data_IF_781320778062
#
_entry.id   IF_781320778062
#
_cell.length_a   1.000
_cell.length_b   1.000
_cell.length_c   1.000
_cell.angle_alpha   90.00
_cell.angle_beta   90.00
_cell.angle_gamma   90.00
#
_symmetry.space_group_name_H-M   'P 1'
#
loop_
_entity.id
_entity.type
_entity.pdbx_description
1 polymer ?
#
# COMPACT_ATOMS: atom_id res chain seq x y z
N UNK A 1 -14.96 -6.63 -4.56
CA UNK A 1 -14.05 -5.93 -5.59
C UNK A 1 -13.41 -7.59 -6.10
N UNK A 2 -12.99 -7.27 -7.66
CA UNK A 2 -12.06 -8.28 -8.11
C UNK A 2 -11.34 -7.72 -9.27
N UNK A 3 -10.08 -7.95 -10.10
CA UNK A 3 -9.66 -7.47 -10.77
C UNK A 3 -8.22 -7.10 -10.79
N UNK A 4 -7.66 -6.11 -11.47
CA UNK A 4 -6.40 -5.80 -11.75
C UNK A 4 -7.08 -4.32 -11.51
N UNK A 5 -6.13 -4.09 -10.85
CA UNK A 5 -6.35 -1.93 -10.10
C UNK A 5 -4.98 -1.92 -9.95
N UNK A 6 -4.51 -0.89 -10.70
CA UNK A 6 -3.18 -0.25 -11.39
C UNK A 6 -3.41 1.24 -10.22
N UNK A 7 -2.22 1.17 -9.16
CA UNK A 7 -2.09 2.72 -8.27
C UNK A 7 -0.78 3.13 -9.04
N UNK A 8 -1.11 4.25 -9.51
CA UNK A 8 0.01 5.22 -9.47
C UNK A 8 0.14 6.93 -8.25
N UNK A 9 1.44 6.57 -7.86
CA UNK A 9 1.49 7.82 -6.64
C UNK A 9 2.29 8.84 -7.13
N UNK A 10 2.76 9.71 -7.20
CA UNK A 10 3.34 10.75 -7.48
C UNK A 10 3.93 12.14 -6.89
N UNK A 11 4.76 12.32 -7.00
CA UNK A 11 5.47 13.85 -6.69
C UNK A 11 5.86 14.29 -7.78
N UNK A 12 6.71 15.41 -7.65
CA UNK A 12 7.81 15.80 -8.51
C UNK A 12 9.27 15.60 -8.45
N UNK A 13 8.83 14.87 -7.74
CA UNK A 13 10.45 14.19 -7.53
C UNK A 13 10.19 12.60 -7.17
N UNK A 14 9.26 12.09 -7.10
CA UNK A 14 8.98 10.40 -7.01
C UNK A 14 8.02 9.48 -7.59
N UNK A 15 8.09 9.00 -8.12
CA UNK A 15 6.67 7.64 -8.69
C UNK A 15 6.36 6.41 -8.07
N UNK A 16 5.78 5.78 -7.92
CA UNK A 16 5.27 4.58 -7.27
C UNK A 16 4.33 4.29 -8.68
N UNK A 17 4.44 3.75 -9.30
CA UNK A 17 3.72 2.60 -10.37
C UNK A 17 3.33 1.01 -10.54
N UNK A 18 2.54 0.48 -10.06
CA UNK A 18 2.27 -0.80 -9.78
C UNK A 18 0.89 -1.62 -10.19
N UNK A 19 0.70 -2.53 -10.31
CA UNK A 19 -0.36 -3.54 -10.20
C UNK A 19 -0.78 -4.38 -9.42
N UNK A 20 -1.87 -3.83 -8.59
CA UNK A 20 -2.09 -5.01 -7.66
C UNK A 20 -3.18 -6.59 -8.75
N UNK A 21 -2.81 -7.26 -8.55
CA UNK A 21 -3.60 -9.01 -8.82
C UNK A 21 -4.67 -9.37 -7.89
N UNK A 22 -3.83 -9.78 -6.55
CA UNK A 22 -4.80 -10.06 -5.70
C UNK A 22 -5.74 -8.95 -4.21
N UNK A 23 -6.46 -9.58 -3.85
CA UNK A 23 -7.03 -8.74 -2.77
C UNK A 23 -5.69 -8.35 -1.34
N UNK A 24 -4.59 -9.52 -1.50
CA UNK A 24 -3.61 -9.51 -0.32
C UNK A 24 -2.34 -9.06 -0.93
N UNK A 25 -1.46 -7.89 -0.67
CA UNK A 25 -0.31 -7.53 -1.10
C UNK A 25 0.56 -7.46 0.07
N UNK A 26 1.77 -8.15 -0.06
CA UNK A 26 2.93 -8.00 0.73
C UNK A 26 4.03 -6.75 0.68
N UNK A 27 4.33 -5.83 0.51
CA UNK A 27 5.34 -4.99 -0.01
C UNK A 27 6.39 -5.05 1.33
N UNK A 28 7.72 -6.09 0.97
CA UNK A 28 8.44 -6.56 1.88
C UNK A 28 9.89 -5.67 1.02
N UNK A 29 10.82 -5.38 2.23
CA UNK A 29 11.69 -5.34 2.02
C UNK A 29 12.62 -4.40 3.75
N UNK A 30 13.61 -4.29 3.75
CA UNK A 30 14.43 -3.61 4.90
C UNK A 30 14.51 -2.29 4.82
N UNK A 31 14.91 -1.13 5.83
CA UNK A 31 14.97 0.06 6.15
C UNK A 31 15.16 0.38 5.19
N UNK A 32 14.23 2.06 4.51
CA UNK A 32 14.87 2.61 3.62
C UNK A 32 14.37 2.38 2.52
N UNK A 33 14.00 1.32 2.06
CA UNK A 33 13.52 0.83 0.51
C UNK A 33 12.35 1.56 0.07
N UNK A 34 11.45 2.78 0.60
CA UNK A 34 10.59 3.68 -0.07
C UNK A 34 9.13 3.16 0.64
N UNK A 35 9.13 2.14 1.36
CA UNK A 35 7.72 1.28 1.46
C UNK A 35 6.93 2.63 2.90
N UNK A 36 7.35 2.95 3.73
CA UNK A 36 6.33 4.23 4.18
C UNK A 36 6.24 5.23 3.77
N UNK A 37 7.73 5.62 2.69
CA UNK A 37 7.10 6.81 1.76
C UNK A 37 5.77 6.58 0.86
N UNK A 38 5.65 5.34 0.46
CA UNK A 38 4.40 5.07 -0.22
C UNK A 38 3.47 5.25 0.56
N UNK A 39 3.35 4.91 1.76
CA UNK A 39 2.00 4.76 2.53
C UNK A 39 1.78 6.30 2.69
N UNK A 40 2.63 6.93 3.21
CA UNK A 40 2.77 8.34 3.55
C UNK A 40 2.18 9.16 2.67
N UNK A 41 2.80 9.37 1.47
CA UNK A 41 2.37 9.40 -0.36
C UNK A 41 0.72 9.52 -0.56
N UNK A 42 -0.02 8.58 -0.09
CA UNK A 42 -0.83 7.63 -0.20
C UNK A 42 -1.99 8.61 1.30
N UNK A 43 -1.49 8.83 2.49
CA UNK A 43 -2.03 9.56 3.40
C UNK A 43 -2.30 11.00 3.12
N UNK A 44 -1.26 11.51 2.61
CA UNK A 44 -1.37 12.54 2.33
C UNK A 44 -2.06 13.12 1.58
N UNK A 45 -2.45 12.62 0.25
CA UNK A 45 -3.55 12.90 -0.48
C UNK A 45 -4.78 12.86 -0.14
N UNK A 46 -5.12 11.35 0.72
CA UNK A 46 -6.61 11.03 1.38
C UNK A 46 -6.99 12.21 2.22
N UNK A 47 -6.35 13.08 2.73
CA UNK A 47 -6.09 14.02 4.01
C UNK A 47 -6.30 15.05 3.65
N UNK A 48 -5.98 15.57 2.34
CA UNK A 48 -5.88 16.60 1.42
C UNK A 48 -5.95 16.84 -0.07
N UNK A 49 -7.03 16.08 -0.70
CA UNK A 49 -6.90 16.16 -2.18
C UNK A 49 -6.43 16.86 -2.95
N UNK A 50 -7.28 17.96 -2.62
CA UNK A 50 -6.94 19.52 -3.45
C UNK A 50 -5.50 20.05 -3.14
N UNK A 51 -4.76 20.15 -1.95
CA UNK A 51 -3.95 20.85 -1.05
C UNK A 51 -2.34 20.13 -1.31
N UNK A 52 -2.40 18.56 -1.38
CA UNK A 52 -1.00 17.88 -1.53
C UNK A 52 -0.62 17.71 -2.65
N UNK A 53 1.01 17.86 -2.83
CA UNK A 53 1.51 17.92 -4.15
C UNK A 53 1.63 16.59 -4.63
N UNK A 54 0.85 15.71 -3.78
CA UNK A 54 1.29 13.98 -4.65
C UNK A 54 -0.57 14.00 -5.43
N UNK A 55 -0.28 13.58 -6.63
CA UNK A 55 -1.17 13.01 -7.55
C UNK A 55 -1.39 11.90 -7.21
N UNK A 56 -2.31 11.16 -7.32
CA UNK A 56 -3.02 9.70 -6.95
C UNK A 56 -4.28 9.51 -8.06
N UNK A 57 -3.37 7.99 -8.78
CA UNK A 57 -4.24 7.68 -9.99
C UNK A 57 -4.90 5.70 -9.92
N UNK A 58 -5.55 5.78 -9.52
CA UNK A 58 -6.45 4.83 -9.42
C UNK A 58 -7.89 4.51 -9.92
N UNK A 59 -8.36 3.44 -10.36
CA UNK A 59 -9.85 3.25 -10.89
C UNK A 59 -10.56 2.67 -9.28
N UNK A 60 -10.27 2.78 -8.01
CA UNK A 60 -11.07 2.67 -6.72
C UNK A 60 -10.39 3.74 -5.79
N UNK A 61 -11.04 4.03 -4.83
CA UNK A 61 -10.72 4.82 -3.57
C UNK A 61 -9.54 4.09 -3.00
N UNK A 62 -8.45 4.89 -2.61
CA UNK A 62 -7.73 4.53 -1.41
C UNK A 62 -8.02 5.24 -0.18
N UNK A 63 -7.58 4.17 0.95
CA UNK A 63 -7.52 4.70 2.36
C UNK A 63 -6.27 4.35 3.13
N UNK A 64 -5.73 4.57 4.33
CA UNK A 64 -5.09 4.67 4.89
C UNK A 64 -5.58 4.11 6.30
N UNK A 65 -5.09 2.54 6.51
CA UNK A 65 -5.67 2.19 7.93
C UNK A 65 -4.53 2.46 8.99
N UNK A 66 -4.58 2.70 10.28
CA UNK A 66 -4.23 3.21 11.41
C UNK A 66 -4.58 3.41 12.79
N UNK A 67 -4.00 2.74 13.76
CA UNK A 67 -4.08 3.31 14.82
C UNK A 67 -4.87 2.21 15.70
N UNK A 68 -5.32 2.42 17.24
CA UNK A 68 -5.96 1.74 17.63
C UNK A 68 -7.75 1.27 17.51
N UNK A 69 -8.54 2.39 16.63
CA UNK A 69 -9.36 2.49 16.14
C UNK A 69 -10.11 1.64 14.54
N UNK A 70 -8.73 0.78 14.22
CA UNK A 70 -9.13 0.50 12.45
C UNK A 70 -10.23 -0.66 12.01
N UNK A 71 -10.66 -1.21 14.02
CA UNK A 71 -11.88 -2.02 13.26
C UNK A 71 -13.35 -1.43 12.96
N UNK A 72 -13.42 -0.25 13.23
CA UNK A 72 -14.39 0.87 13.12
C UNK A 72 -14.35 1.57 11.97
N UNK A 73 -12.89 2.28 11.59
CA UNK A 73 -12.32 2.29 10.30
C UNK A 73 -13.35 1.58 9.13
N UNK A 74 -12.56 0.30 8.88
CA UNK A 74 -12.79 -0.46 8.43
C UNK A 74 -14.00 -0.93 7.95
N UNK A 75 -14.80 -1.37 9.10
CA UNK A 75 -16.39 -1.29 8.73
C UNK A 75 -17.08 -0.95 7.47
N UNK A 76 -16.29 0.97 7.37
CA UNK A 76 -17.13 1.38 6.88
C UNK A 76 -16.42 1.77 5.53
N UNK A 77 -15.54 0.73 5.40
CA UNK A 77 -14.94 0.73 3.81
C UNK A 77 -14.73 -0.06 3.30
N UNK A 78 -15.09 0.15 1.99
CA UNK A 78 -15.69 -1.18 0.84
C UNK A 78 -15.23 -0.62 -0.28
N UNK A 79 -15.42 -1.61 -1.51
CA UNK A 79 -14.85 -1.68 -2.86
C UNK A 79 -13.90 -0.58 -2.84
N UNK A 80 -12.62 -1.00 -2.04
CA UNK A 80 -11.67 0.22 -1.72
C UNK A 80 -10.35 -0.93 -2.15
N UNK A 81 -9.40 0.12 -1.66
CA UNK A 81 -7.80 -0.31 -1.57
C UNK A 81 -7.09 0.80 -0.57
N UNK A 82 -6.99 -0.22 0.58
CA UNK A 82 -6.42 0.23 2.16
C UNK A 82 -4.55 0.06 2.42
N UNK A 83 -4.04 0.42 2.09
CA UNK A 83 -2.76 1.44 2.57
C UNK A 83 -2.19 0.60 4.34
N UNK A 84 -1.24 0.18 4.31
CA UNK A 84 -1.19 -0.76 5.88
C UNK A 84 0.23 -0.36 6.06
N UNK A 85 1.01 0.53 6.93
CA UNK A 85 2.23 0.56 7.66
C UNK A 85 2.41 -0.59 8.02
N UNK A 86 3.83 -0.77 8.30
CA UNK A 86 4.24 -1.98 9.08
C UNK A 86 4.42 -1.22 10.90
N UNK A 87 3.89 0.15 11.57
CA UNK A 87 3.70 0.52 12.63
C UNK A 87 2.48 -0.12 13.25
N UNK A 88 1.77 -0.51 12.39
CA UNK A 88 0.13 -1.07 13.08
C UNK A 88 0.24 -2.05 13.72
N UNK A 89 0.76 -2.48 14.22
CA UNK A 89 0.77 -4.22 15.36
C UNK A 89 0.06 -5.21 14.87
N UNK A 90 -1.58 -4.31 14.67
CA UNK A 90 -2.73 -5.35 14.54
C UNK A 90 -2.83 -6.03 13.08
N UNK A 91 -1.71 -5.74 12.16
CA UNK A 91 -1.54 -6.74 10.91
C UNK A 91 -1.28 -7.89 11.62
N UNK A 92 -0.50 -8.28 12.81
CA UNK A 92 0.59 -9.50 12.97
C UNK A 92 -1.36 -10.24 13.68
N UNK A 93 -2.17 -9.61 14.05
CA UNK A 93 -3.06 -10.31 15.07
C UNK A 93 -3.99 -11.65 13.91
N UNK A 94 -4.80 -12.50 14.38
CA UNK A 94 -5.47 -13.17 14.24
C UNK A 94 -7.07 -12.63 13.72
N UNK A 95 -7.36 -11.79 14.52
CA UNK A 95 -7.99 -10.89 14.18
C UNK A 95 -8.22 -9.79 13.00
N UNK A 96 -7.23 -9.28 13.18
CA UNK A 96 -7.41 -8.35 12.02
C UNK A 96 -7.22 -9.53 10.45
N UNK A 97 -6.69 -10.61 10.18
CA UNK A 97 -6.92 -11.35 9.71
C UNK A 97 -8.19 -12.45 8.63
N UNK A 98 -9.05 -12.04 10.39
CA UNK A 98 -10.37 -12.78 10.37
C UNK A 98 -11.22 -11.55 9.98
N UNK A 99 -11.03 -10.04 10.26
CA UNK A 99 -11.97 -9.36 9.81
C UNK A 99 -11.52 -8.71 8.12
N UNK A 100 -10.92 -9.14 7.74
CA UNK A 100 -10.03 -8.50 5.90
C UNK A 100 -11.10 -9.70 5.24
N UNK A 101 -10.71 -10.68 5.60
CA UNK A 101 -11.39 -11.78 5.12
C UNK A 101 -13.06 -11.77 4.70
N UNK A 102 -13.77 -10.73 5.44
CA UNK A 102 -15.35 -10.48 5.34
C UNK A 102 -15.72 -9.16 4.55
N UNK A 103 -14.23 -8.35 4.11
CA UNK A 103 -15.02 -7.37 3.41
C UNK A 103 -14.49 -7.94 2.02
N UNK A 104 -14.51 -6.76 1.01
CA UNK A 104 -14.42 -7.08 -0.55
C UNK A 104 -14.04 -6.09 -0.72
N UNK A 105 -12.52 -5.37 0.14
CA UNK A 105 -11.43 -4.63 -0.34
C UNK A 105 -10.57 -5.28 -1.06
N UNK A 106 -9.12 -4.74 -1.16
CA UNK A 106 -7.97 -5.35 -1.25
C UNK A 106 -7.11 -3.99 -0.48
N UNK A 107 -6.26 -4.82 0.11
CA UNK A 107 -4.74 -4.54 0.65
C UNK A 107 -3.71 -4.82 0.49
N UNK A 108 -2.69 -3.49 0.72
CA UNK A 108 -1.38 -3.22 0.42
C UNK A 108 -0.54 -2.92 1.67
N UNK A 109 0.06 -4.12 2.40
CA UNK A 109 0.67 -4.16 3.85
C UNK A 109 2.23 -4.03 3.40
N UNK A 110 2.94 -2.93 4.01
CA UNK A 110 4.41 -2.63 3.77
C UNK A 110 4.73 -3.21 5.06
N UNK A 111 5.57 -3.87 5.20
CA UNK A 111 6.43 -4.28 6.20
C UNK A 111 7.81 -4.74 6.09
N UNK A 112 8.72 -4.94 6.43
CA UNK A 112 9.67 -5.87 6.74
C UNK A 112 9.35 -7.27 7.02
N UNK A 113 8.40 -7.84 7.87
CA UNK A 113 8.17 -9.11 8.54
C UNK A 113 7.37 -9.79 7.63
N UNK A 114 7.47 -11.40 8.02
CA UNK A 114 6.43 -12.20 7.46
C UNK A 114 5.41 -12.17 8.16
N UNK A 115 3.92 -12.06 8.04
CA UNK A 115 2.92 -12.18 8.78
C UNK A 115 2.04 -13.57 8.35
N UNK A 116 2.98 -14.49 9.01
CA UNK A 116 2.36 -15.97 8.60
C UNK A 116 0.40 -16.59 8.95
N UNK A 117 0.00 -15.28 9.78
CA UNK A 117 -1.32 -15.55 10.17
C UNK A 117 -2.16 -14.94 9.03
N UNK A 118 -1.61 -14.05 8.04
CA UNK A 118 -2.83 -13.83 6.86
C UNK A 118 -2.30 -14.67 5.50
N UNK A 119 -3.67 -14.79 4.99
CA UNK A 119 -3.83 -15.97 3.82
C UNK A 119 -2.82 -15.34 2.65
N UNK A 120 -2.06 -14.67 2.22
CA UNK A 120 -1.44 -14.07 1.30
C UNK A 120 -0.14 -15.13 0.42
N UNK A 121 -0.69 -15.01 -1.19
CA UNK A 121 0.29 -15.79 -2.17
C UNK A 121 1.42 -15.38 -1.79
N UNK A 122 2.34 -16.12 -2.06
CA UNK A 122 4.10 -15.90 -2.24
C UNK A 122 4.17 -15.28 -3.66
N UNK A 123 3.22 -15.45 -4.70
CA UNK A 123 3.30 -14.31 -5.81
C UNK A 123 3.11 -12.96 -5.62
N UNK A 124 2.30 -12.48 -4.30
CA UNK A 124 2.40 -11.20 -3.73
C UNK A 124 2.84 -10.95 -3.24
N UNK A 125 4.47 -11.31 -3.42
CA UNK A 125 5.07 -10.12 -2.35
C UNK A 125 6.30 -9.79 -2.81
N UNK A 126 6.61 -8.40 -2.70
CA UNK A 126 6.51 -7.59 -3.52
C UNK A 126 7.80 -6.89 -3.32
N UNK A 127 9.51 -6.65 -3.47
CA UNK A 127 9.91 -5.67 -3.08
C UNK A 127 10.13 -3.84 -4.06
N UNK A 128 10.35 -2.92 -3.07
CA UNK A 128 9.99 -1.35 -4.19
C UNK A 128 11.80 -1.44 -3.99
N UNK A 129 12.19 -1.10 -5.01
CA UNK A 129 13.36 -0.65 -6.14
C UNK A 129 13.42 0.77 -6.89
N UNK A 130 14.40 1.50 -6.65
CA UNK A 130 14.71 2.72 -7.35
C UNK A 130 15.24 2.15 -8.70
N UNK A 131 14.05 2.63 -9.97
CA UNK A 131 14.87 2.68 -11.13
C UNK A 131 14.84 4.29 -11.79
N UNK A 132 16.05 4.25 -12.47
CA UNK A 132 16.25 5.68 -12.81
C UNK A 132 18.33 6.35 -12.78
N UNK A 133 18.15 6.96 -13.49
CA UNK A 133 20.05 7.26 -13.17
C UNK A 133 20.07 8.69 -12.25
N UNK A 134 20.87 8.04 -11.23
CA UNK A 134 21.43 9.22 -9.79
C UNK A 134 22.06 10.40 -11.03
N UNK A 135 21.76 11.48 -10.94
CA UNK A 135 22.52 12.84 -10.97
C UNK A 135 21.83 13.67 -12.15
N UNK A 136 20.38 13.45 -12.35
CA UNK A 136 19.74 14.78 -13.14
C UNK A 136 18.58 15.42 -12.37
N UNK A 137 17.64 16.52 -12.11
CA UNK A 137 16.89 17.24 -12.14
C UNK A 137 15.33 15.82 -12.15
N UNK A 138 15.55 14.67 -12.56
CA UNK A 138 14.08 13.68 -13.02
C UNK A 138 13.70 13.32 -11.80
N UNK A 139 12.39 12.81 -12.16
CA UNK A 139 11.35 12.08 -11.16
C UNK A 139 12.38 10.56 -11.19
N UNK A 140 12.41 10.07 -9.40
CA UNK A 140 13.28 9.06 -9.36
C UNK A 140 11.60 7.82 -9.65
N UNK A 141 11.86 6.82 -9.94
CA UNK A 141 11.35 5.89 -10.19
C UNK A 141 10.95 4.48 -9.58
N UNK A 142 9.86 4.34 -8.86
CA UNK A 142 10.02 3.38 -8.18
C UNK A 142 9.27 1.96 -8.45
N UNK A 143 9.60 0.71 -8.63
CA UNK A 143 9.20 -0.49 -9.22
C UNK A 143 8.82 -1.37 -7.89
N UNK A 144 7.91 -1.92 -8.80
CA UNK A 144 7.46 -3.32 -7.39
C UNK A 144 8.30 -4.41 -8.40
N UNK A 145 8.76 -5.27 -7.79
CA UNK A 145 9.97 -6.60 -7.76
C UNK A 145 9.30 -7.72 -7.20
N UNK A 146 8.94 -8.90 -7.90
CA UNK A 146 8.54 -10.22 -6.70
C UNK A 146 9.59 -10.84 -5.82
N UNK A 147 9.69 -11.21 -5.30
CA UNK A 147 10.48 -11.34 -4.06
C UNK A 147 9.97 -13.35 -3.83
#
# INVERSE_FOLDING_TARGET
MRGKHRVIVSTKRLKYDFELRRNLTIIRGDSATGKTTLVDMIREYVNNPTGSPVELICDKKCYVLEGALWKGQLAEITDSIVFIDEGNDFIKTEEFAGEIQKTDNYYVIATRESLPTLPYSVEEIYGIRTSGKYGTLKQSYHEFYRI
#
